data_IF_864656285125
#
_entry.id   IF_864656285125
#
_cell.length_a   1.000
_cell.length_b   1.000
_cell.length_c   1.000
_cell.angle_alpha   90.00
_cell.angle_beta   90.00
_cell.angle_gamma   90.00
#
_symmetry.space_group_name_H-M   'P 1'
#
loop_
_entity.id
_entity.type
_entity.pdbx_description
1 polymer ?
#
# COMPACT_ATOMS: atom_id res chain seq x y z
N UNK A 1 -26.23 8.77 6.47
CA UNK A 1 -26.06 9.28 5.11
C UNK A 1 -25.97 11.04 4.25
N UNK A 2 -27.23 11.68 3.98
CA UNK A 2 -26.89 12.91 3.59
C UNK A 2 -25.90 13.64 4.26
N UNK A 3 -25.97 13.96 5.95
CA UNK A 3 -25.26 14.94 6.06
C UNK A 3 -23.55 14.77 5.55
N UNK A 4 -23.14 13.39 5.63
CA UNK A 4 -22.56 12.93 5.64
C UNK A 4 -21.40 13.22 4.23
N UNK A 5 -22.28 12.64 3.43
CA UNK A 5 -22.15 12.95 1.93
C UNK A 5 -21.92 14.39 1.52
N UNK A 6 -22.71 14.79 1.94
CA UNK A 6 -22.91 17.29 1.85
C UNK A 6 -21.46 17.45 2.25
N UNK A 7 -20.81 16.86 3.74
CA UNK A 7 -19.31 17.28 4.02
C UNK A 7 -18.53 17.06 3.73
N UNK A 8 -18.25 16.06 2.64
CA UNK A 8 -17.32 15.77 2.17
C UNK A 8 -17.39 15.58 0.89
N UNK A 9 -18.37 15.67 0.02
CA UNK A 9 -18.29 15.40 -1.52
C UNK A 9 -18.52 16.85 -2.24
N UNK A 10 -19.43 18.06 -1.36
CA UNK A 10 -19.42 19.13 -1.86
C UNK A 10 -18.28 20.03 -1.65
N UNK A 11 -18.14 19.65 -0.33
CA UNK A 11 -16.19 20.41 -0.45
C UNK A 11 -15.07 20.12 -1.66
N UNK A 12 -15.20 18.18 -1.93
CA UNK A 12 -14.45 18.11 -2.75
C UNK A 12 -14.55 18.83 -4.79
N UNK A 13 -16.04 18.54 -4.66
CA UNK A 13 -16.49 19.58 -5.82
C UNK A 13 -15.55 20.55 -5.66
N UNK A 14 -16.41 21.63 -4.86
CA UNK A 14 -15.73 22.89 -4.91
C UNK A 14 -13.97 22.99 -5.00
N UNK A 15 -13.71 22.28 -4.47
CA UNK A 15 -11.75 22.46 -4.62
C UNK A 15 -12.05 21.69 -5.45
N UNK A 16 -12.16 21.01 -6.24
CA UNK A 16 -11.90 20.58 -7.74
C UNK A 16 -11.71 21.97 -8.42
N UNK A 17 -12.98 22.21 -8.56
CA UNK A 17 -13.96 23.39 -9.30
C UNK A 17 -12.62 24.98 -9.39
N UNK A 18 -12.19 24.88 -8.14
CA UNK A 18 -11.42 26.22 -7.85
C UNK A 18 -10.02 25.67 -7.74
N UNK A 19 -9.69 24.85 -7.87
CA UNK A 19 -7.80 24.55 -8.40
C UNK A 19 -7.80 23.76 -10.36
N UNK A 20 -8.99 23.53 -10.51
CA UNK A 20 -9.09 23.52 -12.25
C UNK A 20 -9.09 25.03 -12.72
N UNK A 21 -9.63 26.04 -12.12
CA UNK A 21 -9.81 27.44 -12.33
C UNK A 21 -9.07 28.13 -12.93
N UNK A 22 -8.16 28.13 -11.64
CA UNK A 22 -6.94 28.46 -11.12
C UNK A 22 -5.81 28.29 -12.10
N UNK A 23 -5.81 26.79 -12.46
CA UNK A 23 -4.60 26.20 -12.90
C UNK A 23 -4.92 25.94 -14.22
N UNK A 24 -5.85 25.55 -14.98
CA UNK A 24 -6.55 25.27 -16.28
C UNK A 24 -5.36 25.86 -17.38
N UNK A 25 -5.07 27.33 -17.11
CA UNK A 25 -4.25 28.05 -18.12
C UNK A 25 -2.30 28.30 -17.62
N UNK A 26 -2.71 27.88 -16.68
CA UNK A 26 -1.21 27.79 -15.57
C UNK A 26 -0.79 26.66 -16.79
N UNK A 27 1.32 26.98 -16.02
CA UNK A 27 2.34 26.10 -16.69
C UNK A 27 2.47 24.59 -16.50
N UNK A 28 2.88 23.41 -17.56
CA UNK A 28 2.96 22.07 -17.15
C UNK A 28 3.45 22.22 -15.27
N UNK A 29 4.54 23.23 -15.41
CA UNK A 29 5.24 22.47 -13.31
C UNK A 29 4.03 23.18 -12.46
N UNK A 30 3.29 24.63 -12.60
CA UNK A 30 1.97 24.82 -11.54
C UNK A 30 0.95 23.56 -11.70
N UNK A 31 0.69 22.49 -12.56
CA UNK A 31 -0.14 21.84 -12.47
C UNK A 31 0.06 20.22 -11.84
N UNK A 32 1.83 20.38 -12.06
CA UNK A 32 2.89 18.99 -11.55
C UNK A 32 2.07 19.42 -9.91
N UNK A 33 2.80 20.97 -9.76
CA UNK A 33 3.01 20.77 -7.79
C UNK A 33 1.74 20.39 -7.23
N UNK A 34 0.60 21.13 -8.35
CA UNK A 34 -0.70 20.73 -7.58
C UNK A 34 -0.73 18.97 -7.41
N UNK A 35 -0.65 18.13 -8.43
CA UNK A 35 -0.80 16.69 -8.34
C UNK A 35 -0.02 16.27 -6.89
N UNK A 36 1.13 16.82 -6.63
CA UNK A 36 2.11 16.24 -5.97
C UNK A 36 1.70 16.85 -4.43
N UNK A 37 0.96 18.43 -4.34
CA UNK A 37 0.59 18.53 -3.18
C UNK A 37 -0.66 17.67 -2.85
N UNK A 38 -1.56 17.32 -3.42
CA UNK A 38 -3.07 16.56 -3.07
C UNK A 38 -2.55 15.03 -2.94
N UNK A 39 -1.99 14.58 -3.73
CA UNK A 39 -1.23 13.22 -3.58
C UNK A 39 -0.17 13.09 -2.02
N UNK A 40 0.49 14.29 -1.87
CA UNK A 40 1.04 14.09 -0.15
C UNK A 40 0.16 14.42 0.59
N UNK A 41 -0.85 14.98 0.77
CA UNK A 41 -1.89 15.14 1.46
C UNK A 41 -3.09 14.03 1.41
N UNK A 42 -3.15 13.02 0.59
CA UNK A 42 -3.79 11.57 0.28
C UNK A 42 -3.02 11.28 1.35
N UNK A 43 -1.58 11.08 0.58
CA UNK A 43 -1.04 9.65 1.42
C UNK A 43 -0.87 10.31 2.87
N UNK A 44 -0.48 11.73 3.48
CA UNK A 44 -0.47 12.08 4.90
C UNK A 44 -2.05 11.64 5.74
N UNK A 45 -3.29 12.00 5.17
CA UNK A 45 -4.63 11.77 5.44
C UNK A 45 -5.07 10.52 5.88
N UNK A 46 -4.47 9.51 5.19
CA UNK A 46 -4.20 8.24 5.53
C UNK A 46 -3.75 7.92 6.99
N UNK A 47 -2.89 8.37 7.57
CA UNK A 47 -2.46 7.62 8.78
C UNK A 47 -2.75 7.89 10.28
N UNK A 48 -3.97 8.53 10.16
CA UNK A 48 -5.18 8.36 11.24
C UNK A 48 -5.94 7.12 11.13
N UNK A 49 -5.87 6.47 9.85
CA UNK A 49 -6.73 5.38 9.50
C UNK A 49 -5.34 4.17 9.87
N UNK A 50 -4.37 3.80 9.09
CA UNK A 50 -3.51 3.49 9.17
C UNK A 50 -2.68 2.65 10.17
N UNK A 51 -2.82 3.57 11.12
CA UNK A 51 -2.74 3.40 12.83
C UNK A 51 -3.94 3.05 13.52
N UNK A 52 -4.93 2.56 12.81
CA UNK A 52 -6.13 1.98 13.25
C UNK A 52 -6.58 0.61 13.35
N UNK A 53 -7.19 -0.07 14.41
CA UNK A 53 -7.41 -1.45 14.22
C UNK A 53 -8.94 -1.72 13.81
N UNK A 54 -9.55 -1.75 12.77
CA UNK A 54 -10.56 -2.11 12.14
C UNK A 54 -11.48 -3.51 12.76
N UNK A 55 -12.63 -3.35 13.38
CA UNK A 55 -13.14 -4.66 13.44
C UNK A 55 -13.47 -5.40 12.66
N UNK A 56 -13.69 -5.38 11.20
CA UNK A 56 -13.73 -6.52 10.33
C UNK A 56 -12.51 -7.53 10.45
N UNK A 57 -11.41 -6.90 10.77
CA UNK A 57 -10.08 -7.46 10.87
C UNK A 57 -10.07 -8.78 11.42
N UNK A 58 -10.97 -8.93 12.42
CA UNK A 58 -11.31 -10.05 13.80
C UNK A 58 -12.20 -11.13 13.14
N UNK A 59 -12.78 -10.57 11.85
CA UNK A 59 -13.58 -11.71 11.01
C UNK A 59 -13.01 -13.01 11.04
N UNK A 60 -13.47 -13.73 11.02
CA UNK A 60 -12.91 -15.37 10.61
C UNK A 60 -14.50 -16.36 9.61
N UNK A 61 -13.78 -16.45 9.00
CA UNK A 61 -15.22 -17.71 7.91
C UNK A 61 -15.91 -16.63 8.06
N UNK A 62 -15.98 -15.34 7.75
CA UNK A 62 -16.93 -14.28 7.48
C UNK A 62 -18.10 -14.24 9.10
N UNK A 63 -17.65 -14.81 9.96
CA UNK A 63 -18.23 -14.62 11.18
C UNK A 63 -17.74 -13.55 11.77
N UNK A 64 -18.84 -12.67 12.09
CA UNK A 64 -18.27 -10.76 12.74
C UNK A 64 -19.56 -10.13 12.62
N UNK A 65 -19.39 -8.45 12.40
CA UNK A 65 -20.16 -7.71 12.67
C UNK A 65 -21.40 -7.78 10.91
N UNK A 66 -21.19 -8.87 9.99
CA UNK A 66 -21.72 -8.21 8.95
C UNK A 66 -22.43 -10.33 8.33
N UNK A 67 -23.09 -10.32 7.62
CA UNK A 67 -23.75 -11.31 6.98
C UNK A 67 -22.65 -11.41 6.25
N UNK A 68 -22.21 -12.72 5.34
CA UNK A 68 -21.25 -13.80 5.12
C UNK A 68 -21.08 -12.53 3.55
N UNK A 69 -22.26 -12.15 2.89
CA UNK A 69 -22.35 -11.73 1.69
C UNK A 69 -22.14 -10.29 1.94
N UNK A 70 -22.35 -9.43 2.91
CA UNK A 70 -21.97 -7.67 3.04
C UNK A 70 -19.88 -8.21 3.63
N UNK A 71 -19.85 -8.85 4.64
CA UNK A 71 -18.42 -9.37 4.63
C UNK A 71 -17.38 -9.49 3.19
N UNK A 72 -17.47 -10.42 2.60
CA UNK A 72 -17.05 -10.70 1.37
C UNK A 72 -16.71 -8.98 0.54
N UNK A 73 -18.29 -8.44 0.47
CA UNK A 73 -18.38 -7.00 -0.36
C UNK A 73 -16.97 -6.28 -0.19
N UNK A 74 -17.31 -6.02 0.98
CA UNK A 74 -16.86 -4.83 2.10
C UNK A 74 -14.82 -5.31 2.37
N UNK A 75 -14.76 -6.57 1.85
CA UNK A 75 -13.26 -6.94 1.86
C UNK A 75 -13.07 -6.72 0.96
N UNK A 76 -13.59 -6.90 -0.24
CA UNK A 76 -13.44 -6.99 -1.73
C UNK A 76 -13.64 -5.04 -1.94
N UNK A 77 -14.30 -4.58 -1.63
CA UNK A 77 -14.06 -2.59 -1.49
C UNK A 77 -12.88 -2.19 -0.58
N UNK A 78 -12.49 -2.77 0.59
CA UNK A 78 -11.45 -2.40 1.23
C UNK A 78 -10.17 -2.63 0.67
N UNK A 79 -10.03 -3.59 -0.09
CA UNK A 79 -8.75 -3.77 -0.95
C UNK A 79 -8.58 -3.19 -2.40
N UNK A 80 -10.07 -2.91 -2.97
CA UNK A 80 -10.22 -1.96 -3.89
C UNK A 80 -9.50 -0.03 -3.36
N UNK A 81 -9.65 -0.18 -2.24
CA UNK A 81 -9.64 1.53 -1.65
C UNK A 81 -8.18 1.52 -1.21
N UNK A 82 -8.03 0.07 -0.86
CA UNK A 82 -5.82 0.38 -0.45
C UNK A 82 -5.65 0.05 -2.00
N UNK A 83 -6.01 -0.27 -3.09
CA UNK A 83 -5.11 -0.26 -4.34
C UNK A 83 -5.72 0.89 -4.54
N UNK A 84 -6.55 1.87 -4.45
CA UNK A 84 -6.63 3.40 -4.66
C UNK A 84 -5.41 4.23 -4.21
N UNK A 85 -5.53 3.71 -2.67
CA UNK A 85 -4.30 4.50 -1.93
C UNK A 85 -2.72 4.36 -2.65
N UNK A 86 -2.47 3.11 -3.31
CA UNK A 86 -1.15 3.39 -4.03
C UNK A 86 -1.14 3.91 -4.97
N UNK A 87 -2.43 4.11 -5.82
CA UNK A 87 -2.46 4.04 -6.87
C UNK A 87 -1.92 5.86 -6.55
N UNK A 88 -2.70 6.41 -5.70
CA UNK A 88 -2.62 8.35 -5.54
C UNK A 88 -1.87 8.84 -4.94
N UNK A 89 -1.09 8.01 -4.11
CA UNK A 89 0.09 8.03 -3.46
C UNK A 89 1.41 7.99 -4.50
N UNK A 90 1.61 7.34 -5.62
CA UNK A 90 2.31 6.88 -6.24
C UNK A 90 2.29 7.92 -7.63
N UNK A 91 1.12 8.62 -7.83
CA UNK A 91 0.89 9.21 -9.34
C UNK A 91 2.48 10.26 -9.27
N UNK A 92 2.61 11.28 -8.52
CA UNK A 92 3.42 12.33 -8.24
C UNK A 92 5.20 11.60 -8.77
N UNK A 93 5.44 10.21 -8.48
CA UNK A 93 6.46 9.03 -8.83
C UNK A 93 6.79 8.97 -10.67
N UNK A 94 5.73 9.32 -11.22
CA UNK A 94 5.77 9.06 -13.10
C UNK A 94 5.11 9.66 -13.67
N UNK A 95 5.43 9.99 -15.14
CA UNK A 95 4.42 10.83 -15.63
C UNK A 95 3.78 9.76 -16.63
N UNK A 96 3.50 8.31 -16.56
CA UNK A 96 3.17 7.40 -17.35
C UNK A 96 1.19 7.71 -17.10
N UNK A 97 1.07 7.90 -18.10
CA UNK A 97 -0.40 8.36 -18.49
C UNK A 97 -1.23 7.14 -17.74
N UNK A 98 -0.75 6.06 -17.72
CA UNK A 98 -1.63 4.87 -17.21
C UNK A 98 -2.18 4.83 -16.07
N UNK A 99 -0.77 5.21 -15.50
CA UNK A 99 -1.52 5.51 -13.60
C UNK A 99 -2.32 6.68 -13.70
N UNK A 100 -2.51 8.29 -14.22
CA UNK A 100 -3.74 9.06 -14.66
C UNK A 100 -4.96 8.10 -14.95
N UNK A 101 -5.07 7.25 -16.11
CA UNK A 101 -5.83 6.56 -16.30
C UNK A 101 -6.48 6.12 -15.16
N UNK A 102 -5.78 5.35 -14.34
CA UNK A 102 -6.11 4.37 -13.20
C UNK A 102 -7.09 5.41 -12.12
N UNK A 103 -6.56 6.42 -11.96
CA UNK A 103 -7.11 7.32 -10.85
C UNK A 103 -8.25 7.94 -11.31
N UNK A 104 -8.44 7.95 -12.72
CA UNK A 104 -9.94 7.96 -13.51
C UNK A 104 -10.86 7.48 -13.74
N UNK A 105 -10.67 6.38 -14.25
CA UNK A 105 -11.20 4.95 -13.95
C UNK A 105 -11.40 4.03 -13.17
N UNK A 106 -10.76 4.21 -11.99
CA UNK A 106 -10.40 3.05 -11.11
C UNK A 106 -10.48 3.63 -9.74
N UNK A 107 -9.83 4.41 -9.57
CA UNK A 107 -10.00 5.52 -8.62
C UNK A 107 -11.34 6.25 -7.66
N UNK A 108 -11.50 6.89 -8.53
CA UNK A 108 -13.05 8.14 -8.70
C UNK A 108 -14.03 7.25 -8.56
N UNK A 109 -14.60 6.16 -9.43
CA UNK A 109 -15.25 4.91 -8.78
C UNK A 109 -15.36 4.33 -7.68
N UNK A 110 -14.32 4.02 -7.15
CA UNK A 110 -14.06 3.18 -5.76
C UNK A 110 -14.14 4.01 -4.55
N UNK A 111 -13.71 5.61 -4.57
CA UNK A 111 -14.00 7.08 -4.09
C UNK A 111 -15.32 7.08 -4.01
N UNK A 112 -16.33 6.98 -5.03
CA UNK A 112 -17.55 7.69 -4.73
C UNK A 112 -18.45 6.24 -4.23
N UNK A 113 -18.22 5.06 -4.51
CA UNK A 113 -18.74 4.05 -4.23
C UNK A 113 -18.31 4.33 -2.56
N UNK A 114 -17.06 4.09 -2.06
CA UNK A 114 -16.79 4.43 -0.71
C UNK A 114 -17.60 5.25 0.43
N UNK A 115 -17.99 6.87 -0.45
CA UNK A 115 -18.91 7.95 0.07
C UNK A 115 -19.94 7.45 0.26
N UNK A 116 -20.46 6.51 -1.52
CA UNK A 116 -22.26 6.35 -1.28
C UNK A 116 -22.44 5.43 -0.56
N UNK A 117 -21.35 4.39 0.09
CA UNK A 117 -21.55 2.92 1.14
C UNK A 117 -20.66 3.82 2.99
N UNK A 118 -20.62 5.09 2.87
CA UNK A 118 -20.15 5.22 4.41
C UNK A 118 -20.83 4.54 5.32
N UNK A 119 -21.81 4.64 5.79
CA UNK A 119 -22.15 3.53 7.12
C UNK A 119 -21.65 2.42 6.67
N UNK A 120 -21.27 1.42 6.08
CA UNK A 120 -20.67 -0.06 5.98
C UNK A 120 -19.21 0.26 5.82
N UNK A 121 -18.74 1.09 6.15
CA UNK A 121 -17.34 0.95 5.97
C UNK A 121 -16.70 1.61 7.33
N UNK A 122 -17.70 2.85 7.77
CA UNK A 122 -17.59 2.93 9.44
C UNK A 122 -17.95 1.79 9.95
N UNK A 123 -18.84 1.02 9.76
CA UNK A 123 -19.37 -0.07 10.25
C UNK A 123 -18.19 -1.50 10.31
N UNK A 124 -17.41 -1.43 8.88
CA UNK A 124 -16.62 -2.14 9.13
C UNK A 124 -15.26 -2.01 10.11
N UNK A 125 -15.25 -0.57 10.37
CA UNK A 125 -14.21 0.17 11.14
C UNK A 125 -14.22 -0.04 12.07
N UNK A 126 -15.25 0.65 12.75
CA UNK A 126 -15.52 0.98 13.89
C UNK A 126 -16.56 -0.05 15.18
N UNK A 127 -17.40 -0.94 14.17
CA UNK A 127 -18.60 -1.63 14.86
C UNK A 127 -19.50 -1.13 14.60
N UNK A 128 -20.84 -1.44 14.94
CA UNK A 128 -22.15 -1.43 14.62
C UNK A 128 -22.40 0.10 15.06
N UNK A 129 -22.04 0.48 16.75
CA UNK A 129 -21.86 1.65 17.14
C UNK A 129 -21.18 2.81 16.48
N UNK A 130 -21.00 3.22 15.58
CA UNK A 130 -20.15 3.78 14.65
C UNK A 130 -20.44 5.53 15.26
N UNK A 131 -19.18 6.53 15.01
CA UNK A 131 -19.91 8.17 14.92
C UNK A 131 -19.00 8.66 13.55
N UNK A 132 -19.77 9.31 12.97
CA UNK A 132 -19.67 9.99 11.53
C UNK A 132 -18.33 11.32 12.37
N UNK A 133 -18.50 11.41 13.16
CA UNK A 133 -17.11 12.90 13.92
C UNK A 133 -16.08 12.02 14.21
N UNK A 134 -16.05 10.36 14.61
CA UNK A 134 -14.60 9.60 14.81
C UNK A 134 -13.77 10.18 14.11
N UNK A 135 -12.50 9.75 14.54
CA UNK A 135 -11.73 9.82 14.07
C UNK A 135 -10.87 9.50 12.30
N UNK A 136 -11.34 8.15 12.77
CA UNK A 136 -11.49 7.36 11.45
C UNK A 136 -12.54 8.09 10.53
N UNK A 137 -13.35 8.11 10.49
CA UNK A 137 -14.19 8.73 9.74
C UNK A 137 -14.18 10.00 8.94
N UNK A 138 -14.08 11.03 10.04
CA UNK A 138 -13.55 12.21 9.05
C UNK A 138 -12.34 12.19 8.20
N UNK A 139 -10.98 11.52 8.89
CA UNK A 139 -10.03 10.83 7.82
C UNK A 139 -10.01 10.26 6.91
N UNK A 140 -11.35 9.36 6.76
CA UNK A 140 -11.73 8.44 5.57
C UNK A 140 -12.58 9.33 4.55
N UNK A 141 -13.17 10.39 5.27
CA UNK A 141 -13.83 11.09 4.11
C UNK A 141 -13.12 12.11 3.54
N UNK A 142 -12.48 12.89 4.20
CA UNK A 142 -11.10 13.64 3.69
C UNK A 142 -10.31 12.76 2.47
N UNK A 143 -9.72 11.91 2.59
CA UNK A 143 -9.13 10.77 1.66
C UNK A 143 -10.03 10.62 0.79
N UNK A 144 -11.15 10.29 0.78
CA UNK A 144 -12.32 10.24 -0.55
C UNK A 144 -12.31 11.11 -1.24
N UNK A 145 -12.53 12.63 -0.36
CA UNK A 145 -12.70 13.66 -1.23
C UNK A 145 -11.33 14.35 -1.70
N UNK A 146 -10.08 14.05 -1.38
CA UNK A 146 -9.03 14.36 -2.30
C UNK A 146 -8.65 13.64 -2.95
N UNK A 147 -9.24 12.19 -3.05
CA UNK A 147 -9.22 11.10 -4.74
C UNK A 147 -10.01 11.63 -5.47
N UNK A 148 -11.20 11.95 -5.08
CA UNK A 148 -12.57 12.50 -6.10
C UNK A 148 -11.59 13.89 -6.77
N UNK A 149 -11.00 14.74 -5.71
CA UNK A 149 -10.54 16.25 -6.62
C UNK A 149 -9.36 15.55 -7.18
N UNK A 150 -8.23 14.96 -6.80
CA UNK A 150 -7.27 14.80 -7.60
C UNK A 150 -7.81 13.88 -8.91
N UNK A 151 -9.04 13.07 -9.07
CA UNK A 151 -9.34 12.57 -10.59
C UNK A 151 -10.11 14.17 -11.17
N UNK A 152 -11.02 14.50 -10.42
CA UNK A 152 -11.92 15.72 -11.21
C UNK A 152 -10.44 16.67 -11.97
N UNK A 153 -9.40 17.06 -10.81
CA UNK A 153 -8.06 18.07 -11.66
C UNK A 153 -7.57 17.32 -12.64
N UNK A 154 -7.20 16.05 -12.44
CA UNK A 154 -6.45 15.47 -14.02
C UNK A 154 -7.43 15.44 -15.10
N UNK A 155 -8.52 15.28 -15.23
CA UNK A 155 -10.02 15.26 -16.19
C UNK A 155 -9.74 16.80 -16.93
N UNK A 156 -10.04 17.74 -15.60
CA UNK A 156 -10.71 19.25 -16.29
C UNK A 156 -9.62 20.16 -16.53
N UNK A 157 -8.47 19.79 -15.58
CA UNK A 157 -7.56 20.95 -15.39
C UNK A 157 -6.33 20.90 -16.77
N UNK A 158 -6.62 19.61 -17.75
CA UNK A 158 -5.62 20.10 -18.96
C UNK A 158 -4.37 19.13 -18.66
N UNK A 159 -4.29 18.15 -17.64
CA UNK A 159 -2.69 18.15 -17.01
C UNK A 159 -1.75 17.00 -18.25
N UNK A 160 -2.86 16.60 -18.94
CA UNK A 160 -2.01 15.75 -20.15
C UNK A 160 -1.21 13.93 -19.48
N UNK A 161 -2.19 13.98 -18.22
CA UNK A 161 -2.19 12.18 -17.47
C UNK A 161 -2.58 11.75 -17.71
N UNK A 162 -3.66 11.71 -18.50
CA UNK A 162 -4.26 10.69 -19.04
C UNK A 162 -4.44 10.49 -20.65
N UNK A 163 -4.66 9.75 -21.08
CA UNK A 163 -4.52 9.35 -22.37
C UNK A 163 -6.30 7.80 -22.82
N UNK A 164 -7.21 8.64 -23.29
CA UNK A 164 -8.36 7.80 -24.02
C UNK A 164 -8.71 7.80 -25.15
N UNK A 165 -7.27 7.89 -26.23
CA UNK A 165 -7.64 8.05 -27.36
C UNK A 165 -7.89 6.41 -28.23
N UNK A 166 -6.96 5.57 -27.42
CA UNK A 166 -6.78 4.33 -27.89
C UNK A 166 -7.19 3.08 -26.90
N UNK A 167 -8.60 3.08 -26.76
CA UNK A 167 -9.53 2.09 -25.93
C UNK A 167 -8.94 0.60 -25.97
N UNK A 168 -8.79 0.32 -26.91
CA UNK A 168 -8.17 -1.43 -26.90
C UNK A 168 -6.79 -1.26 -25.98
N UNK A 169 -5.47 -0.13 -26.17
CA UNK A 169 -4.54 -0.54 -25.40
C UNK A 169 -4.76 0.10 -24.25
N UNK A 170 -5.71 1.15 -24.05
CA UNK A 170 -6.36 1.46 -22.25
C UNK A 170 -6.63 0.07 -21.83
N UNK A 171 -7.46 -0.12 -21.79
CA UNK A 171 -8.01 -2.08 -21.40
C UNK A 171 -7.34 -2.81 -21.04
N UNK A 172 -6.24 -3.18 -22.25
CA UNK A 172 -5.16 -4.06 -22.09
C UNK A 172 -3.82 -3.87 -20.91
N UNK A 173 -3.35 -2.26 -20.87
CA UNK A 173 -3.05 -1.71 -20.09
C UNK A 173 -3.29 -1.95 -18.44
N UNK A 174 -4.82 -1.70 -18.51
CA UNK A 174 -5.69 -2.00 -17.23
C UNK A 174 -5.95 -3.46 -16.75
N UNK A 175 -6.29 -3.85 -17.66
CA UNK A 175 -6.22 -5.34 -17.48
C UNK A 175 -5.06 -5.94 -16.71
N UNK A 176 -4.04 -5.98 -17.87
CA UNK A 176 -2.61 -6.15 -17.43
C UNK A 176 -1.99 -5.78 -15.88
N UNK A 177 -2.01 -4.10 -15.46
CA UNK A 177 -1.32 -3.50 -14.19
C UNK A 177 -2.39 -3.50 -13.20
N UNK A 178 -3.88 -3.64 -13.12
CA UNK A 178 -4.50 -3.27 -12.02
C UNK A 178 -4.63 -4.49 -11.01
N UNK A 179 -4.48 -5.95 -11.67
CA UNK A 179 -4.71 -6.87 -10.67
C UNK A 179 -3.94 -7.22 -9.83
N UNK A 180 -2.09 -6.73 -10.50
CA UNK A 180 -1.23 -6.50 -9.42
C UNK A 180 -1.51 -5.61 -8.20
N UNK A 181 -2.02 -4.35 -8.93
CA UNK A 181 -1.97 -3.21 -7.64
C UNK A 181 -2.90 -3.64 -6.27
N UNK A 182 -4.17 -4.77 -7.01
CA UNK A 182 -5.29 -4.98 -6.31
C UNK A 182 -4.66 -6.17 -5.27
N UNK A 183 -3.84 -6.83 -5.79
CA UNK A 183 -3.19 -7.84 -5.22
C UNK A 183 -2.21 -7.37 -3.84
N UNK A 184 -1.68 -6.32 -4.48
CA UNK A 184 -0.91 -5.82 -3.39
C UNK A 184 -1.80 -4.93 -2.23
N UNK A 185 -3.22 -4.68 -2.48
CA UNK A 185 -3.81 -4.47 -1.57
C UNK A 185 -4.92 -5.15 -1.04
N UNK A 186 -4.44 -6.25 -0.97
CA UNK A 186 -5.37 -7.42 -0.06
C UNK A 186 -5.09 -7.38 1.30
N UNK A 187 -5.88 -6.95 2.58
CA UNK A 187 -5.54 -6.89 3.96
C UNK A 187 -4.66 -8.40 3.78
N UNK A 188 -4.19 -8.70 5.34
CA UNK A 188 -3.23 -9.94 5.88
C UNK A 188 -4.78 -10.78 6.40
N UNK A 189 -5.72 -10.06 6.91
CA UNK A 189 -6.81 -10.87 7.42
C UNK A 189 -7.72 -11.33 6.31
N UNK A 190 -7.58 -11.08 5.56
CA UNK A 190 -8.95 -11.70 4.05
C UNK A 190 -7.84 -13.54 4.21
N UNK A 191 -6.94 -14.01 4.70
CA UNK A 191 -6.70 -15.66 4.84
C UNK A 191 -7.66 -15.96 6.14
N UNK A 192 -7.38 -15.28 7.02
CA UNK A 192 -8.50 -16.33 8.04
C UNK A 192 -9.90 -15.66 7.77
N UNK A 193 -10.18 -14.61 6.87
CA UNK A 193 -11.40 -14.52 6.90
C UNK A 193 -12.23 -15.40 5.49
N UNK A 194 -11.54 -15.70 4.79
CA UNK A 194 -11.75 -16.85 3.93
C UNK A 194 -11.60 -17.95 3.87
N UNK A 195 -10.68 -18.18 4.70
CA UNK A 195 -9.98 -19.65 4.97
C UNK A 195 -10.10 -20.21 6.37
N UNK A 196 -10.51 -19.17 7.15
CA UNK A 196 -10.75 -19.64 8.71
C UNK A 196 -9.57 -20.05 9.14
N UNK A 197 -9.63 -20.39 10.18
CA UNK A 197 -8.40 -20.91 11.52
C UNK A 197 -8.46 -22.90 10.85
N UNK A 198 -7.12 -22.99 10.23
CA UNK A 198 -6.75 -24.38 9.96
C UNK A 198 -6.33 -25.51 10.63
N UNK A 199 -6.10 -25.08 11.58
CA UNK A 199 -5.15 -25.68 12.77
C UNK A 199 -4.07 -26.02 12.80
N UNK A 200 -3.24 -25.49 11.20
CA UNK A 200 -2.23 -25.80 11.06
C UNK A 200 -0.90 -24.45 11.64
N UNK A 201 0.27 -25.03 12.05
CA UNK A 201 0.91 -23.61 12.29
C UNK A 201 2.15 -24.14 11.45
N UNK A 202 3.11 -23.24 11.15
CA UNK A 202 4.20 -22.87 10.42
C UNK A 202 5.41 -23.36 11.06
N UNK A 203 5.50 -24.36 11.25
CA UNK A 203 6.79 -24.95 12.84
C UNK A 203 7.91 -24.85 11.62
N UNK A 204 8.92 -24.63 12.48
CA UNK A 204 10.56 -24.92 11.63
C UNK A 204 10.65 -26.15 10.63
N UNK A 205 10.43 -25.78 9.53
CA UNK A 205 10.70 -27.01 8.54
C UNK A 205 9.76 -28.10 8.48
N UNK A 206 8.24 -27.91 9.08
CA UNK A 206 7.26 -28.34 8.98
C UNK A 206 6.64 -28.27 7.38
N UNK A 207 5.88 -29.47 6.77
CA UNK A 207 6.03 -29.31 5.22
C UNK A 207 5.00 -27.71 4.67
N UNK A 208 3.77 -27.31 6.04
CA UNK A 208 3.57 -26.06 5.31
C UNK A 208 4.14 -24.54 5.33
N UNK A 209 5.50 -24.91 6.16
CA UNK A 209 6.94 -24.03 6.14
C UNK A 209 7.97 -23.96 5.02
N UNK A 210 7.92 -25.48 4.53
CA UNK A 210 8.56 -25.62 3.37
C UNK A 210 8.07 -24.93 2.33
N UNK A 211 6.58 -25.26 1.88
CA UNK A 211 6.03 -24.89 0.93
C UNK A 211 6.11 -23.25 0.73
N UNK A 212 5.53 -22.84 2.31
CA UNK A 212 5.54 -21.47 2.13
C UNK A 212 7.14 -20.53 1.74
N UNK A 213 8.39 -21.33 2.29
CA UNK A 213 9.70 -21.02 1.98
C UNK A 213 9.88 -20.91 0.38
N UNK A 214 9.46 -21.79 -0.15
CA UNK A 214 9.50 -22.57 -1.88
C UNK A 214 8.72 -21.36 -2.65
N UNK A 215 7.65 -21.00 -1.99
CA UNK A 215 6.84 -19.75 -2.80
C UNK A 215 7.41 -18.61 -2.72
N UNK A 216 8.21 -17.90 -1.05
CA UNK A 216 8.90 -17.12 -0.69
C UNK A 216 10.30 -16.93 -2.31
N UNK A 217 11.07 -17.70 -2.46
CA UNK A 217 12.22 -18.24 -2.95
C UNK A 217 12.17 -17.83 -4.51
N UNK A 218 10.71 -18.59 -5.19
CA UNK A 218 10.18 -18.32 -6.24
C UNK A 218 9.48 -17.08 -6.66
N UNK A 219 9.34 -15.99 -5.84
CA UNK A 219 8.85 -14.58 -6.22
C UNK A 219 9.89 -13.89 -6.90
N UNK A 220 11.22 -14.45 -6.26
CA UNK A 220 12.36 -13.01 -6.95
C UNK A 220 12.83 -13.52 -8.29
N UNK A 221 13.15 -15.19 -8.87
CA UNK A 221 13.23 -15.01 -10.55
C UNK A 221 12.02 -15.17 -11.40
N UNK A 222 10.66 -14.93 -10.28
CA UNK A 222 9.06 -14.93 -11.08
C UNK A 222 8.97 -13.27 -11.39
N UNK A 223 9.36 -12.38 -10.43
CA UNK A 223 9.55 -10.78 -10.90
C UNK A 223 9.74 -10.60 -10.87
N UNK A 224 11.38 -10.67 -11.23
CA UNK A 224 12.48 -10.74 -12.17
C UNK A 224 12.35 -10.89 -13.74
N UNK A 225 11.78 -11.95 -14.11
CA UNK A 225 11.85 -12.38 -15.50
C UNK A 225 10.70 -11.54 -15.48
N UNK A 226 9.54 -11.25 -15.07
CA UNK A 226 8.56 -10.41 -15.36
C UNK A 226 8.73 -9.05 -15.93
N UNK A 227 9.80 -8.31 -14.81
CA UNK A 227 10.09 -7.03 -15.10
C UNK A 227 11.57 -6.73 -15.81
N UNK A 228 12.42 -7.58 -16.22
CA UNK A 228 13.65 -6.82 -16.63
C UNK A 228 13.33 -6.64 -17.57
N UNK A 229 12.63 -7.08 -19.03
CA UNK A 229 12.74 -6.46 -20.36
C UNK A 229 11.74 -5.03 -20.02
N UNK A 230 11.02 -4.57 -19.08
CA UNK A 230 10.68 -3.23 -18.79
C UNK A 230 11.34 -2.03 -19.14
N UNK A 231 10.82 -0.95 -19.17
CA UNK A 231 11.38 0.33 -18.84
C UNK A 231 12.18 0.46 -17.64
N UNK A 232 12.98 1.52 -17.41
CA UNK A 232 13.01 1.99 -16.35
C UNK A 232 12.10 2.46 -15.55
N UNK A 233 10.82 3.36 -15.65
CA UNK A 233 10.05 3.43 -15.78
C UNK A 233 8.81 2.62 -14.49
N UNK A 234 9.13 1.52 -15.62
CA UNK A 234 7.96 0.21 -15.00
C UNK A 234 8.29 -0.44 -13.85
N UNK A 235 9.62 -0.54 -13.89
CA UNK A 235 10.15 -1.44 -13.12
C UNK A 235 10.43 -0.71 -11.69
N UNK A 236 10.62 0.80 -11.85
CA UNK A 236 10.84 1.91 -10.41
C UNK A 236 9.56 2.08 -9.70
N UNK A 237 8.30 1.71 -10.99
CA UNK A 237 7.08 2.42 -10.00
C UNK A 237 6.55 0.71 -9.65
N UNK A 238 7.08 -0.38 -10.12
CA UNK A 238 6.32 -1.72 -9.38
C UNK A 238 7.46 -1.77 -8.29
N UNK A 239 8.60 -1.35 -7.66
CA UNK A 239 9.19 -1.97 -6.75
C UNK A 239 8.36 -0.65 -5.16
N UNK A 240 8.32 0.47 -6.03
CA UNK A 240 7.45 1.43 -5.21
C UNK A 240 5.91 0.58 -4.82
N UNK A 241 5.35 0.35 -5.79
CA UNK A 241 4.00 -0.27 -5.41
C UNK A 241 4.38 -1.19 -3.91
N UNK A 242 4.95 -2.13 -4.33
CA UNK A 242 5.99 -3.53 -3.47
C UNK A 242 5.85 -2.33 -2.11
N UNK A 243 7.19 -2.36 -2.37
CA UNK A 243 7.59 -0.90 -0.53
C UNK A 243 6.56 -0.54 -0.10
N UNK A 244 5.62 0.43 -0.95
CA UNK A 244 4.58 1.11 -0.06
C UNK A 244 3.28 0.02 0.36
N UNK A 245 3.04 -0.93 -0.44
CA UNK A 245 2.20 -1.93 0.48
C UNK A 245 3.16 -2.73 1.44
N UNK A 246 4.19 -2.86 1.74
CA UNK A 246 4.82 -2.95 3.05
C UNK A 246 4.41 -2.71 3.91
N UNK A 247 4.85 -1.06 4.02
CA UNK A 247 5.03 -0.10 4.62
C UNK A 247 3.44 -0.03 5.08
N UNK A 248 2.47 0.28 4.48
CA UNK A 248 0.59 0.18 4.97
C UNK A 248 0.59 -1.19 5.75
N UNK A 249 0.75 -2.51 5.15
CA UNK A 249 0.26 -3.75 5.85
C UNK A 249 0.91 -3.84 7.42
N UNK A 250 2.34 -3.20 7.43
CA UNK A 250 3.15 -3.10 8.31
C UNK A 250 3.07 -2.44 9.28
N UNK A 251 2.15 -1.27 9.02
CA UNK A 251 1.93 -0.01 10.15
C UNK A 251 0.58 -0.41 10.55
N UNK A 252 -0.65 -0.94 9.41
CA UNK A 252 -2.14 -1.66 10.08
C UNK A 252 -2.42 -2.38 11.35
N UNK A 253 -1.28 -3.03 11.96
CA UNK A 253 -1.39 -3.96 12.99
C UNK A 253 -0.80 -2.98 14.42
N UNK A 254 -0.28 -2.01 14.20
CA UNK A 254 -0.01 -1.01 15.12
C UNK A 254 -1.25 -0.07 15.40
N UNK A 255 -1.89 0.19 16.67
CA UNK A 255 -2.44 0.99 17.12
C UNK A 255 -2.07 2.15 17.83
N UNK A 256 -2.61 3.43 17.30
CA UNK A 256 -1.86 4.65 18.26
C UNK A 256 -2.50 4.98 18.89
N UNK A 257 -2.08 5.07 20.22
CA UNK A 257 -0.59 5.44 21.06
C UNK A 257 0.38 4.32 20.70
N UNK A 258 1.45 4.59 20.04
CA UNK A 258 2.58 3.73 19.96
C UNK A 258 2.78 3.19 21.03
N UNK A 259 2.61 1.81 21.82
CA UNK A 259 3.98 1.36 22.47
C UNK A 259 5.40 1.08 22.61
N UNK A 260 6.12 1.43 23.54
CA UNK A 260 7.82 1.53 23.09
C UNK A 260 7.85 0.13 22.27
N UNK A 261 7.23 -1.02 22.32
CA UNK A 261 7.08 -2.07 21.65
C UNK A 261 6.51 -2.17 20.10
N UNK A 262 6.06 -1.26 19.94
CA UNK A 262 5.25 -0.68 18.42
C UNK A 262 6.39 0.26 18.06
N UNK A 263 7.23 0.58 18.61
CA UNK A 263 8.25 1.32 17.66
C UNK A 263 9.11 0.53 16.71
N UNK A 264 9.50 0.97 15.77
CA UNK A 264 10.48 0.25 14.75
C UNK A 264 12.25 0.43 14.70
N UNK A 265 11.79 0.08 16.57
CA UNK A 265 13.53 -0.12 16.64
C UNK A 265 13.69 -2.06 16.59
N UNK A 266 12.83 -2.48 16.41
CA UNK A 266 13.58 -4.14 15.37
C UNK A 266 13.94 -3.84 13.95
N UNK A 267 15.24 -4.52 13.71
CA UNK A 267 15.46 -4.23 12.47
C UNK A 267 14.60 -4.54 10.78
N UNK A 268 13.46 -5.88 11.13
CA UNK A 268 12.73 -5.85 9.78
C UNK A 268 11.64 -4.77 9.75
N UNK A 269 11.04 -4.27 10.91
CA UNK A 269 10.13 -3.06 11.06
C UNK A 269 10.81 -2.17 10.17
N UNK A 270 12.28 -1.68 10.73
CA UNK A 270 13.04 -0.29 10.46
C UNK A 270 13.23 -0.75 8.48
N UNK A 271 12.96 -1.91 8.07
CA UNK A 271 12.87 -1.80 6.70
C UNK A 271 11.86 -1.53 5.83
N UNK A 272 10.36 -1.88 6.66
CA UNK A 272 9.07 -1.19 6.12
C UNK A 272 9.32 0.06 5.76
N UNK A 273 9.84 0.89 6.91
CA UNK A 273 9.28 2.33 6.51
C UNK A 273 11.13 2.71 5.58
N UNK A 274 12.60 2.19 6.14
CA UNK A 274 13.22 2.62 5.52
C UNK A 274 13.76 2.37 3.68
N UNK A 275 13.03 1.25 3.35
CA UNK A 275 12.85 0.69 1.67
C UNK A 275 11.79 1.74 1.10
N UNK A 276 11.05 1.87 1.29
CA UNK A 276 9.94 3.00 0.77
C UNK A 276 10.80 4.62 0.46
N UNK A 277 11.39 4.62 1.51
CA UNK A 277 11.97 6.38 1.69
C UNK A 277 13.09 6.10 0.95
N UNK A 278 14.33 5.40 0.99
CA UNK A 278 15.22 5.19 0.46
C UNK A 278 15.11 5.09 -1.51
N UNK A 279 13.55 4.61 -1.42
CA UNK A 279 13.13 4.75 -3.51
C UNK A 279 12.80 6.02 -3.54
N UNK A 280 12.27 6.14 -2.44
CA UNK A 280 11.39 7.48 -2.97
C UNK A 280 12.51 9.05 -3.36
N UNK A 281 13.38 8.73 -2.22
CA UNK A 281 14.63 9.68 -2.31
C UNK A 281 15.39 9.73 -3.24
N UNK A 282 15.56 7.84 -3.78
CA UNK A 282 16.50 7.76 -4.32
C UNK A 282 17.83 7.33 -3.58
N UNK A 283 17.75 7.14 -3.11
CA UNK A 283 19.06 7.55 -1.60
C UNK A 283 19.94 5.80 -1.63
N UNK A 284 20.96 5.70 -1.76
CA UNK A 284 21.58 4.66 -1.99
C UNK A 284 22.21 4.34 -0.63
N UNK A 285 22.74 5.16 0.17
CA UNK A 285 23.27 5.26 1.82
C UNK A 285 21.76 4.73 2.66
N UNK A 286 20.77 5.14 2.44
CA UNK A 286 19.62 4.07 3.04
C UNK A 286 19.33 3.17 2.99
N UNK A 287 19.10 3.04 1.24
CA UNK A 287 19.05 1.35 0.78
C UNK A 287 20.02 0.30 0.96
N UNK A 288 21.42 0.77 0.95
CA UNK A 288 22.41 -0.33 1.41
C UNK A 288 22.45 -0.78 2.74
N UNK A 289 22.29 0.11 3.75
CA UNK A 289 22.05 -0.28 4.83
C UNK A 289 20.73 -1.59 4.91
N UNK A 290 19.50 -1.49 4.21
CA UNK A 290 18.36 -2.30 4.17
C UNK A 290 18.78 -3.38 3.42
N UNK A 291 19.82 -3.32 2.48
CA UNK A 291 20.06 -4.29 1.63
C UNK A 291 20.87 -5.57 2.72
N UNK A 292 21.56 -4.65 3.34
CA UNK A 292 22.72 -5.88 4.07
C UNK A 292 22.38 -5.95 5.26
N UNK A 293 21.85 -5.74 6.31
CA UNK A 293 21.06 -5.70 7.88
C UNK A 293 19.67 -6.39 7.59
N UNK A 294 19.11 -6.09 6.90
CA UNK A 294 17.48 -6.01 7.02
C UNK A 294 17.15 -7.54 6.30
N UNK A 295 18.04 -7.41 5.06
CA UNK A 295 17.71 -9.12 4.10
C UNK A 295 18.11 -9.59 4.82
N UNK A 296 19.07 -9.84 5.65
CA UNK A 296 19.57 -11.29 6.38
C UNK A 296 18.88 -11.30 7.50
N UNK A 297 18.78 -10.43 8.19
CA UNK A 297 17.78 -10.95 9.32
C UNK A 297 16.53 -11.26 8.78
N UNK A 298 15.95 -10.37 7.80
CA UNK A 298 14.40 -11.24 7.18
C UNK A 298 14.44 -12.49 6.88
N UNK A 299 15.73 -13.09 6.45
CA UNK A 299 16.57 -14.34 5.75
C UNK A 299 16.03 -15.42 6.73
N UNK A 300 17.10 -15.04 7.87
CA UNK A 300 17.02 -15.24 9.26
C UNK A 300 15.54 -15.85 9.87
N UNK A 301 14.77 -15.16 9.66
CA UNK A 301 13.34 -14.75 10.49
C UNK A 301 12.48 -15.61 9.70
N UNK A 302 12.72 -15.99 8.18
CA UNK A 302 11.86 -16.90 7.43
C UNK A 302 12.08 -18.21 7.59
N UNK A 303 13.54 -18.38 7.94
CA UNK A 303 13.86 -20.10 8.03
C UNK A 303 13.97 -20.62 9.12
N UNK A 304 13.54 -19.15 10.43
CA UNK A 304 12.80 -19.67 11.77
C UNK A 304 12.24 -18.74 12.24
N UNK A 305 11.38 -18.67 11.84
CA UNK A 305 10.19 -18.00 12.46
C UNK A 305 9.60 -17.99 13.34
N UNK A 306 9.29 -17.15 14.13
CA UNK A 306 8.25 -16.64 15.66
C UNK A 306 7.21 -16.05 15.65
N UNK A 307 6.20 -17.58 14.73
CA UNK A 307 5.11 -17.60 14.74
C UNK A 307 4.25 -18.13 16.17
N UNK A 308 3.43 -17.69 16.83
CA UNK A 308 2.46 -18.58 17.56
C UNK A 308 0.80 -18.61 17.20
N UNK A 309 0.29 -19.69 17.25
CA UNK A 309 -1.07 -20.40 16.41
C UNK A 309 -1.48 -20.58 15.06
N UNK A 310 -2.31 -20.28 14.58
CA UNK A 310 -2.52 -20.61 13.32
C UNK A 310 -2.01 -19.74 12.14
N UNK A 311 -1.81 -20.88 11.23
CA UNK A 311 -1.04 -20.32 9.95
C UNK A 311 -1.70 -19.24 9.04
N UNK A 312 -3.07 -19.29 9.34
CA UNK A 312 -3.84 -17.86 8.42
C UNK A 312 -4.31 -17.04 9.64
N UNK A 313 -3.73 -17.05 10.48
CA UNK A 313 -4.40 -15.78 12.15
C UNK A 313 -3.13 -14.56 11.15
N UNK A 314 -3.88 -13.18 11.37
CA UNK A 314 -3.66 -12.17 10.59
C UNK A 314 -2.71 -11.64 11.02
N UNK A 315 -2.19 -11.93 12.60
CA UNK A 315 -0.83 -11.76 13.30
C UNK A 315 0.56 -12.71 11.88
N UNK A 316 0.33 -14.02 12.23
CA UNK A 316 1.00 -14.83 11.34
C UNK A 316 1.65 -14.25 9.76
N UNK A 317 0.26 -14.46 9.03
CA UNK A 317 0.09 -13.61 7.85
C UNK A 317 0.43 -12.05 7.77
N UNK A 318 0.65 -11.83 8.72
CA UNK A 318 1.30 -10.24 8.68
C UNK A 318 2.79 -10.48 8.88
N UNK A 319 3.13 -11.65 9.95
CA UNK A 319 4.50 -11.69 9.63
C UNK A 319 5.58 -12.49 8.47
N UNK A 320 4.71 -12.91 8.12
CA UNK A 320 5.44 -13.63 6.81
C UNK A 320 5.06 -12.60 5.91
N UNK A 321 4.28 -11.48 5.44
CA UNK A 321 4.12 -10.57 4.59
C UNK A 321 5.28 -9.72 4.32
N UNK A 322 5.55 -9.29 5.78
CA UNK A 322 6.32 -8.63 6.12
C UNK A 322 7.74 -8.61 5.60
N UNK A 323 8.24 -9.94 6.10
CA UNK A 323 9.56 -10.08 6.07
C UNK A 323 9.90 -11.02 5.12
N UNK A 324 9.28 -11.62 4.14
CA UNK A 324 8.82 -11.77 2.10
C UNK A 324 9.29 -10.45 2.17
N UNK A 325 8.59 -9.31 1.78
CA UNK A 325 9.27 -7.81 1.66
C UNK A 325 10.59 -7.71 2.25
N UNK A 326 11.12 -7.20 3.33
CA UNK A 326 12.32 -7.20 3.50
C UNK A 326 12.92 -7.74 2.92
N UNK A 327 13.13 -9.14 3.11
CA UNK A 327 13.95 -9.76 2.01
C UNK A 327 13.99 -10.27 0.67
N UNK A 328 13.00 -9.79 -0.17
CA UNK A 328 12.96 -9.88 -1.33
C UNK A 328 13.11 -8.87 -2.26
N UNK A 329 12.69 -7.61 -1.44
CA UNK A 329 12.33 -6.39 -2.61
C UNK A 329 13.56 -5.39 -2.56
N UNK A 330 14.67 -5.60 -1.62
CA UNK A 330 16.05 -4.76 -1.78
C UNK A 330 16.68 -6.16 -2.92
N UNK A 331 16.65 -7.36 -2.55
CA UNK A 331 17.16 -8.38 -3.63
C UNK A 331 16.85 -8.09 -5.37
N UNK A 332 15.29 -7.67 -5.78
CA UNK A 332 14.75 -7.54 -6.54
C UNK A 332 15.41 -5.99 -7.57
N UNK A 333 14.96 -4.87 -6.19
CA UNK A 333 15.81 -3.68 -7.09
C UNK A 333 16.82 -3.85 -7.49
N UNK A 334 17.92 -4.51 -7.13
CA UNK A 334 19.34 -4.80 -7.24
C UNK A 334 19.09 -5.33 -9.03
N UNK A 335 18.46 -6.57 -8.58
CA UNK A 335 18.42 -7.53 -9.56
C UNK A 335 18.15 -6.83 -10.86
N UNK A 336 16.81 -6.12 -10.99
CA UNK A 336 16.10 -5.14 -12.22
C UNK A 336 16.75 -4.06 -12.35
N UNK A 337 17.99 -3.78 -11.62
CA UNK A 337 18.79 -2.80 -11.87
C UNK A 337 17.91 -1.07 -11.74
N UNK A 338 17.23 -0.99 -10.22
CA UNK A 338 16.32 0.19 -10.32
C UNK A 338 17.40 1.11 -9.59
N UNK A 339 18.64 0.34 -8.54
CA UNK A 339 19.20 0.87 -7.60
C UNK A 339 20.60 -0.26 -8.20
N UNK A 340 21.78 0.93 -7.71
CA UNK A 340 22.83 0.29 -8.33
C UNK A 340 23.59 -0.87 -7.42
N UNK A 341 24.23 -2.01 -7.71
CA UNK A 341 24.77 -3.02 -6.79
C UNK A 341 25.41 -2.17 -5.88
N UNK A 342 25.34 -2.72 -4.76
CA UNK A 342 26.21 -2.63 -3.54
C UNK A 342 28.15 -2.89 -3.68
N UNK A 343 28.90 -1.87 -3.14
CA UNK A 343 30.49 -2.04 -3.16
C UNK A 343 30.44 -2.54 -1.78
N UNK A 344 31.57 -2.71 -1.64
CA UNK A 344 32.59 -3.04 -0.31
C UNK A 344 32.84 -1.72 0.30
N UNK A 345 32.83 -0.61 -0.14
CA UNK A 345 33.12 0.54 0.87
C UNK A 345 31.42 0.74 1.36
N UNK A 346 30.39 0.54 0.70
CA UNK A 346 29.16 0.86 1.45
C UNK A 346 28.79 0.25 2.53
N UNK A 347 29.17 -1.36 2.46
CA UNK A 347 29.38 -2.05 3.20
C UNK A 347 29.75 -2.07 4.92
N UNK A 348 31.12 -0.95 4.52
CA UNK A 348 31.54 -0.03 5.70
C UNK A 348 30.66 0.67 7.03
N UNK A 349 30.27 1.36 5.87
CA UNK A 349 29.33 2.35 6.30
C UNK A 349 28.52 1.81 7.07
N UNK A 350 27.21 1.07 6.34
CA UNK A 350 26.35 0.17 6.77
C UNK A 350 26.51 -0.41 7.84
N UNK A 351 27.98 -1.32 8.12
CA UNK A 351 28.50 -1.84 9.50
C UNK A 351 28.45 -0.85 10.49
N UNK A 352 28.93 0.27 10.08
CA UNK A 352 28.99 1.43 11.17
C UNK A 352 27.93 2.26 11.55
N UNK A 353 26.64 2.36 10.55
CA UNK A 353 25.26 2.33 11.41
C UNK A 353 24.68 1.60 11.84
N UNK A 354 24.66 0.43 11.92
CA UNK A 354 24.46 -1.15 12.73
C UNK A 354 25.01 -1.00 13.83
N UNK A 355 26.31 -0.94 13.80
CA UNK A 355 26.71 -0.53 14.98
C UNK A 355 26.14 0.08 16.08
N UNK A 356 26.06 1.69 15.50
CA UNK A 356 25.44 2.52 16.13
C UNK A 356 23.94 1.89 16.74
N UNK A 357 23.29 1.76 15.75
CA UNK A 357 21.69 1.14 15.61
C UNK A 357 21.54 0.37 17.28
N UNK A 358 22.64 -0.39 17.56
CA UNK A 358 22.69 -1.64 18.32
C UNK A 358 23.31 -1.27 19.58
N UNK A 359 24.24 -0.52 19.53
CA UNK A 359 24.22 0.26 21.16
C UNK A 359 23.85 1.26 21.30
#
# INVERSE_FOLDING_TARGET
MGFYNFLFIAPAMVLSVILVYMTKYKSKKVKNIVIISLASLFFLSYFPNLLSKDVIDYAVNFNGIFSKNKAIFMQTLRTFTLASYFIVSLLPFTKNKGMGNLVVLFVLPVSVLNLGLIDFNLEAMNGLNFSYLSRQAIFFGIQQALAITMAMYIIFANTNRTDFKDYKRLLKNILITLPFIILLGVPTSTFQMFFGLTGHRLVNFGDYHRIALVLTFALIPTMYFVLRKKSYDVRYLAVLFIALSGFVHFYRLYSWPFTWSALPAHLCNAAMLLIPVSLALKSKKVFYFTYFFNTIGALIALIIPNTSGDMFLNSNVHFWYEHIIAFYLPILVVAIGVMPRPKFKEYKWALFVFTIYFM
#
